data_IF_866462275720
#
_entry.id   IF_866462275720
#
_cell.length_a   1.000
_cell.length_b   1.000
_cell.length_c   1.000
_cell.angle_alpha   90.00
_cell.angle_beta   90.00
_cell.angle_gamma   90.00
#
_symmetry.space_group_name_H-M   'P 1'
#
loop_
_entity.id
_entity.type
_entity.pdbx_description
1 polymer ?
#
# COMPACT_ATOMS: atom_id res chain seq x y z
N UNK A 1 17.86 20.69 -11.60
CA UNK A 1 18.57 18.94 -11.55
C UNK A 1 18.95 18.84 -13.00
N UNK A 2 19.54 17.56 -13.16
CA UNK A 2 19.44 17.01 -14.06
C UNK A 2 19.31 15.19 -13.87
N UNK A 3 18.79 14.82 -14.61
CA UNK A 3 18.84 13.03 -14.27
C UNK A 3 18.85 12.52 -15.73
N UNK A 4 20.11 11.44 -16.45
CA UNK A 4 19.49 10.69 -17.71
C UNK A 4 19.51 11.28 -18.66
N UNK A 5 19.52 12.78 -18.58
CA UNK A 5 19.19 13.90 -19.71
C UNK A 5 18.20 14.71 -19.75
N UNK A 6 17.38 14.54 -18.82
CA UNK A 6 16.52 15.15 -18.55
C UNK A 6 16.07 16.49 -17.35
N UNK A 7 16.18 17.61 -17.75
CA UNK A 7 16.47 18.34 -16.95
C UNK A 7 15.09 18.58 -15.95
N UNK A 8 15.05 18.33 -14.59
CA UNK A 8 13.65 18.90 -13.55
C UNK A 8 14.32 19.74 -12.13
N UNK A 9 13.22 20.14 -11.55
CA UNK A 9 13.34 21.26 -10.78
C UNK A 9 12.77 20.76 -9.26
N UNK A 10 13.47 21.16 -8.51
CA UNK A 10 12.63 20.67 -7.30
C UNK A 10 13.59 21.76 -6.07
N UNK A 11 12.94 22.44 -5.44
CA UNK A 11 12.94 23.91 -4.35
C UNK A 11 13.44 23.08 -3.11
N UNK A 12 12.45 22.08 -2.94
CA UNK A 12 12.33 21.50 -1.07
C UNK A 12 12.67 20.38 -1.17
N UNK A 13 14.02 19.86 -1.28
CA UNK A 13 14.53 18.59 -0.89
C UNK A 13 14.70 18.38 0.23
N UNK A 14 14.18 17.07 0.96
CA UNK A 14 14.78 16.31 2.10
C UNK A 14 16.32 16.82 2.60
N UNK A 15 16.46 18.23 3.61
CA UNK A 15 17.73 18.34 4.12
C UNK A 15 18.95 17.55 4.54
N UNK A 16 18.09 16.27 4.98
CA UNK A 16 19.19 14.99 5.53
C UNK A 16 19.29 14.41 3.58
N UNK A 17 18.46 14.46 2.73
CA UNK A 17 18.68 13.57 1.92
C UNK A 17 18.61 14.21 0.82
N UNK A 18 19.87 15.33 -0.02
CA UNK A 18 19.68 16.29 -1.14
C UNK A 18 20.02 15.47 -2.32
N UNK A 19 20.41 14.09 -2.26
CA UNK A 19 20.61 13.41 -3.39
C UNK A 19 19.30 13.47 -3.82
N UNK A 20 17.93 13.03 -3.29
CA UNK A 20 16.89 12.04 -3.68
C UNK A 20 16.14 12.85 -4.84
N UNK A 21 15.90 11.88 -5.39
CA UNK A 21 14.96 11.96 -6.83
C UNK A 21 13.22 11.86 -6.90
N UNK A 22 12.70 12.22 -6.78
CA UNK A 22 11.38 12.60 -6.63
C UNK A 22 10.91 11.87 -7.97
N UNK A 23 10.28 10.60 -8.20
CA UNK A 23 9.93 9.98 -9.51
C UNK A 23 8.57 10.73 -9.97
N UNK A 24 7.66 11.63 -9.37
CA UNK A 24 6.64 11.98 -9.63
C UNK A 24 6.99 13.17 -10.12
N UNK A 25 7.80 13.60 -9.89
CA UNK A 25 8.35 15.14 -10.21
C UNK A 25 9.26 14.95 -11.76
N UNK A 26 10.05 13.94 -11.49
CA UNK A 26 10.83 13.57 -12.39
C UNK A 26 10.36 13.42 -14.23
N UNK A 27 8.95 12.22 -13.43
CA UNK A 27 8.14 12.14 -14.65
C UNK A 27 7.33 13.25 -15.24
N UNK A 28 6.90 14.21 -14.56
CA UNK A 28 6.40 15.86 -15.03
C UNK A 28 7.36 16.11 -16.42
N UNK A 29 8.56 16.10 -15.72
CA UNK A 29 10.11 16.65 -16.65
C UNK A 29 9.97 16.03 -17.76
N UNK A 30 9.75 14.29 -17.54
CA UNK A 30 10.56 13.78 -18.87
C UNK A 30 9.28 13.52 -19.82
N UNK A 31 7.89 14.11 -19.20
CA UNK A 31 6.89 13.89 -20.47
C UNK A 31 6.57 15.40 -21.06
N UNK A 32 7.58 15.97 -20.84
CA UNK A 32 7.34 17.28 -21.91
C UNK A 32 7.82 17.84 -23.20
N UNK A 33 9.03 16.33 -22.99
CA UNK A 33 9.96 16.42 -24.04
C UNK A 33 9.26 14.87 -25.44
N UNK A 34 8.40 14.10 -24.86
CA UNK A 34 8.27 12.58 -24.96
C UNK A 34 7.13 13.06 -25.87
N UNK A 35 7.13 12.33 -27.24
CA UNK A 35 6.52 12.28 -28.16
C UNK A 35 5.67 11.23 -28.85
N UNK A 36 6.57 10.18 -28.66
CA UNK A 36 6.15 9.14 -29.38
C UNK A 36 5.43 8.09 -28.52
N UNK A 37 4.11 7.78 -29.06
CA UNK A 37 3.32 6.89 -28.19
C UNK A 37 3.49 5.83 -27.32
N UNK A 38 3.25 5.30 -26.47
CA UNK A 38 3.24 3.71 -25.71
C UNK A 38 2.13 3.73 -24.85
N UNK A 39 1.32 2.39 -25.08
CA UNK A 39 0.41 2.06 -24.33
C UNK A 39 1.24 0.62 -22.84
N UNK A 40 0.88 0.87 -22.12
CA UNK A 40 1.38 0.18 -21.01
C UNK A 40 -0.42 -0.78 -20.62
N UNK A 41 -0.35 -1.84 -20.77
CA UNK A 41 -1.51 -2.63 -20.78
C UNK A 41 -1.45 -3.71 -19.22
N UNK A 42 -1.82 -4.06 -18.34
CA UNK A 42 -1.46 -4.97 -17.27
C UNK A 42 -2.84 -5.87 -17.29
N UNK A 43 -2.97 -7.16 -17.14
CA UNK A 43 -3.93 -8.04 -16.80
C UNK A 43 -3.82 -8.71 -15.28
N UNK A 44 -4.78 -9.00 -14.95
CA UNK A 44 -4.39 -9.66 -13.45
C UNK A 44 -5.68 -10.70 -13.59
N UNK A 45 -6.38 -10.96 -11.90
CA UNK A 45 -7.11 -11.81 -12.26
C UNK A 45 -8.92 -11.55 -12.61
N UNK A 46 -9.75 -12.78 -12.72
CA UNK A 46 -10.58 -12.31 -13.81
C UNK A 46 -10.77 -11.82 -14.93
N UNK A 47 -9.34 -11.55 -15.79
CA UNK A 47 -9.45 -11.28 -17.04
C UNK A 47 -9.55 -9.38 -16.69
N UNK A 48 -9.27 -8.93 -15.41
CA UNK A 48 -9.50 -7.41 -15.79
C UNK A 48 -8.37 -6.99 -16.43
N UNK A 49 -8.11 -5.59 -16.96
CA UNK A 49 -6.94 -5.54 -17.85
C UNK A 49 -7.49 -3.84 -16.88
N UNK A 50 -6.25 -3.17 -16.54
CA UNK A 50 -5.67 -1.83 -16.39
C UNK A 50 -4.87 -1.25 -18.00
N UNK A 51 -5.27 -0.30 -18.55
CA UNK A 51 -4.41 0.15 -19.60
C UNK A 51 -4.27 1.67 -19.21
N UNK A 52 -3.06 1.97 -19.32
CA UNK A 52 -2.31 3.12 -19.53
C UNK A 52 -1.96 3.86 -20.41
N UNK A 53 -2.03 5.17 -21.09
CA UNK A 53 -1.70 5.58 -22.11
C UNK A 53 -0.08 6.56 -21.45
N UNK A 54 0.41 6.59 -21.96
CA UNK A 54 2.09 7.73 -21.97
C UNK A 54 2.32 7.87 -23.34
N UNK A 55 3.82 8.14 -23.07
CA UNK A 55 4.64 8.83 -24.08
C UNK A 55 6.15 8.46 -23.85
N UNK A 56 7.13 7.94 -24.79
CA UNK A 56 8.32 8.56 -24.83
C UNK A 56 9.17 9.09 -25.48
N UNK A 57 10.67 9.64 -25.70
CA UNK A 57 11.21 10.42 -26.59
C UNK A 57 11.59 9.46 -27.50
N UNK A 58 11.79 8.11 -27.73
CA UNK A 58 12.30 7.47 -28.67
C UNK A 58 13.49 7.54 -29.40
N UNK A 59 13.83 8.66 -28.93
CA UNK A 59 15.32 9.06 -29.41
C UNK A 59 16.84 8.44 -28.49
N UNK A 60 18.05 8.22 -29.34
CA UNK A 60 19.12 7.17 -29.22
C UNK A 60 19.96 7.78 -27.66
N UNK A 61 19.43 9.00 -27.69
CA UNK A 61 19.86 10.26 -26.57
C UNK A 61 19.48 9.90 -25.58
N UNK A 62 18.30 9.44 -25.38
CA UNK A 62 16.97 8.99 -24.24
C UNK A 62 16.78 7.65 -24.08
N UNK A 63 17.52 6.81 -24.63
CA UNK A 63 16.75 5.40 -24.86
C UNK A 63 17.15 4.85 -22.92
N UNK A 64 18.23 5.33 -22.54
CA UNK A 64 18.39 5.21 -20.81
C UNK A 64 17.00 5.66 -20.29
N UNK A 65 16.81 7.04 -20.65
CA UNK A 65 15.39 7.61 -20.06
C UNK A 65 14.32 7.26 -19.94
N UNK A 66 13.87 6.86 -21.32
CA UNK A 66 12.88 5.75 -21.81
C UNK A 66 12.88 4.60 -21.08
N UNK A 67 13.79 3.73 -21.07
CA UNK A 67 13.68 2.28 -20.42
C UNK A 67 13.39 2.67 -18.51
N UNK A 68 14.09 3.35 -17.70
CA UNK A 68 13.95 4.38 -16.67
C UNK A 68 12.63 4.15 -16.37
N UNK A 69 12.07 5.23 -17.44
CA UNK A 69 10.76 5.97 -16.95
C UNK A 69 9.83 4.49 -16.89
N UNK A 70 9.46 3.84 -18.22
CA UNK A 70 8.99 2.38 -18.06
C UNK A 70 9.02 1.49 -17.33
N UNK A 71 10.27 1.43 -16.90
CA UNK A 71 10.58 -0.24 -16.09
C UNK A 71 9.84 0.71 -14.71
N UNK A 72 10.34 1.81 -14.23
CA UNK A 72 9.57 2.14 -13.41
C UNK A 72 8.16 2.81 -12.93
N UNK A 73 7.72 3.00 -14.07
CA UNK A 73 6.23 2.86 -14.31
C UNK A 73 5.42 1.50 -14.41
N UNK A 74 6.19 0.52 -14.67
CA UNK A 74 5.30 -0.97 -14.69
C UNK A 74 5.64 -1.19 -13.63
N UNK A 75 7.01 -0.83 -12.78
CA UNK A 75 7.03 -1.38 -11.18
C UNK A 75 5.93 -0.76 -10.46
N UNK A 76 5.98 0.62 -10.68
CA UNK A 76 4.55 1.35 -9.74
C UNK A 76 3.30 0.72 -10.25
N UNK A 77 2.74 0.32 -11.18
CA UNK A 77 1.65 -0.30 -11.35
C UNK A 77 1.33 -1.60 -10.78
N UNK A 78 2.39 -2.60 -10.96
CA UNK A 78 2.44 -3.78 -10.42
C UNK A 78 1.89 -3.89 -8.81
N UNK A 79 2.69 -2.84 -8.31
CA UNK A 79 2.70 -2.58 -6.53
C UNK A 79 1.38 -1.78 -6.30
N UNK A 80 0.89 -1.37 -7.29
CA UNK A 80 -0.56 -0.25 -6.64
C UNK A 80 -1.39 -1.37 -7.81
N UNK A 81 -1.65 -1.59 -8.37
CA UNK A 81 -3.13 -2.20 -9.02
C UNK A 81 -2.85 -3.42 -9.29
N UNK A 82 -1.71 -4.55 -9.37
CA UNK A 82 -1.31 -6.05 -9.59
C UNK A 82 -1.35 -5.94 -10.69
N UNK A 83 -0.89 -7.69 -10.84
CA UNK A 83 -0.55 -8.38 -12.22
C UNK A 83 0.24 -9.32 -12.57
N UNK A 84 0.10 -9.96 -13.57
CA UNK A 84 0.49 -11.56 -14.06
C UNK A 84 1.25 -11.28 -15.83
N UNK A 85 0.23 -10.25 -16.16
CA UNK A 85 0.96 -10.04 -17.30
C UNK A 85 0.78 -8.83 -18.31
N UNK A 86 2.21 -8.40 -18.59
CA UNK A 86 2.19 -7.08 -18.47
C UNK A 86 1.99 -6.32 -20.49
N UNK A 87 1.35 -5.97 -21.12
CA UNK A 87 2.21 -5.79 -22.22
C UNK A 87 2.37 -4.38 -22.78
N UNK A 88 3.56 -3.87 -23.77
CA UNK A 88 4.20 -3.10 -23.58
C UNK A 88 4.13 -2.60 -24.86
N UNK A 89 3.01 -1.95 -25.75
CA UNK A 89 2.54 -1.90 -26.61
C UNK A 89 3.10 -0.95 -27.79
N UNK A 90 3.73 -0.75 -28.81
CA UNK A 90 4.51 0.37 -29.56
C UNK A 90 6.00 0.81 -29.49
N UNK A 91 6.61 0.00 -28.77
CA UNK A 91 7.99 0.00 -28.72
C UNK A 91 8.67 -1.81 -28.61
N UNK A 92 9.10 -2.46 -29.29
CA UNK A 92 9.47 -3.37 -29.05
C UNK A 92 10.60 -3.88 -28.45
N UNK A 93 11.88 -2.50 -28.76
CA UNK A 93 13.29 -2.23 -28.03
C UNK A 93 13.05 -2.61 -26.35
N UNK A 94 11.84 -1.70 -25.92
CA UNK A 94 12.00 -1.21 -24.40
C UNK A 94 10.94 -2.66 -23.99
N UNK A 95 9.71 -3.25 -24.37
CA UNK A 95 9.42 -4.80 -24.49
C UNK A 95 10.70 -5.59 -23.96
N UNK A 96 11.63 -6.04 -24.99
CA UNK A 96 12.63 -7.16 -25.12
C UNK A 96 13.48 -6.35 -23.90
N UNK A 97 14.13 -5.53 -23.40
CA UNK A 97 14.84 -4.73 -21.98
C UNK A 97 13.98 -5.26 -20.88
N UNK A 98 12.69 -5.04 -20.85
CA UNK A 98 11.88 -5.34 -19.67
C UNK A 98 11.42 -7.04 -19.92
N UNK A 99 11.23 -7.91 -20.93
CA UNK A 99 11.17 -8.44 -20.64
C UNK A 99 12.48 -9.66 -20.36
N UNK A 100 13.93 -9.33 -19.95
CA UNK A 100 15.02 -9.95 -19.69
C UNK A 100 15.04 -9.19 -17.76
N UNK A 101 14.63 -7.97 -18.00
CA UNK A 101 14.53 -7.52 -16.35
C UNK A 101 13.57 -8.44 -15.29
N UNK A 102 12.23 -8.42 -16.26
CA UNK A 102 11.30 -9.57 -15.39
C UNK A 102 11.25 -10.89 -16.07
N UNK A 103 12.31 -11.76 -15.10
CA UNK A 103 12.52 -12.86 -15.25
C UNK A 103 12.71 -13.03 -13.76
N UNK A 104 12.67 -14.75 -13.14
CA UNK A 104 13.27 -15.19 -12.01
C UNK A 104 14.75 -15.13 -11.71
N UNK A 105 15.53 -14.93 -13.06
CA UNK A 105 16.89 -14.47 -12.66
C UNK A 105 17.43 -13.34 -13.22
N UNK A 106 15.98 -12.57 -13.49
CA UNK A 106 16.59 -10.86 -14.30
C UNK A 106 16.53 -10.03 -12.95
N UNK A 107 16.73 -8.81 -13.00
CA UNK A 107 16.89 -7.69 -11.91
C UNK A 107 15.65 -7.88 -11.21
N UNK A 108 14.02 -7.92 -11.74
CA UNK A 108 12.76 -8.13 -11.01
C UNK A 108 12.71 -9.19 -10.54
N UNK A 109 13.67 -10.56 -10.11
CA UNK A 109 13.09 -11.74 -9.81
C UNK A 109 12.24 -11.51 -8.73
N UNK A 110 12.00 -10.74 -7.81
CA UNK A 110 11.46 -10.46 -6.53
C UNK A 110 10.22 -10.25 -6.98
N UNK A 111 9.65 -9.20 -7.69
CA UNK A 111 8.57 -8.62 -8.67
C UNK A 111 7.66 -9.99 -9.08
N UNK A 112 8.50 -10.56 -9.98
CA UNK A 112 8.47 -11.77 -10.97
C UNK A 112 7.75 -13.09 -10.06
N UNK A 113 8.28 -13.41 -8.73
CA UNK A 113 8.54 -13.96 -7.83
C UNK A 113 7.26 -13.82 -6.93
N UNK A 114 7.09 -13.12 -6.25
CA UNK A 114 5.72 -12.16 -5.59
C UNK A 114 4.91 -12.48 -6.93
N UNK A 115 4.50 -11.93 -7.80
CA UNK A 115 3.06 -12.35 -8.31
C UNK A 115 2.76 -13.46 -9.10
N UNK A 116 3.26 -13.86 -8.96
CA UNK A 116 3.22 -15.71 -9.49
C UNK A 116 3.09 -16.15 -8.32
N UNK A 117 3.60 -15.97 -6.74
CA UNK A 117 2.80 -16.41 -5.86
C UNK A 117 1.60 -16.01 -5.61
N UNK A 118 1.26 -14.93 -5.87
CA UNK A 118 -0.27 -13.83 -6.05
C UNK A 118 -1.08 -14.61 -6.64
N UNK A 119 -0.79 -14.87 -7.98
CA UNK A 119 -1.63 -15.25 -9.29
C UNK A 119 -1.76 -16.45 -9.43
N UNK A 120 -0.72 -17.43 -8.86
CA UNK A 120 -0.58 -18.66 -9.17
C UNK A 120 -0.46 -18.59 -10.82
N UNK A 121 0.07 -17.84 -11.58
CA UNK A 121 0.18 -17.79 -13.04
C UNK A 121 1.83 -18.23 -13.06
N UNK A 122 1.96 -17.81 -14.23
CA UNK A 122 3.18 -17.31 -14.89
C UNK A 122 3.55 -16.12 -15.04
N UNK A 123 4.59 -15.34 -14.87
CA UNK A 123 4.55 -13.84 -15.34
C UNK A 123 4.99 -13.71 -16.71
N UNK A 124 4.47 -12.60 -17.28
CA UNK A 124 4.83 -12.37 -19.14
C UNK A 124 4.67 -11.16 -19.34
N UNK A 125 6.00 -10.44 -19.48
CA UNK A 125 6.15 -9.54 -20.63
C UNK A 125 5.86 -9.73 -22.19
N UNK A 126 4.78 -8.94 -22.52
CA UNK A 126 4.46 -9.46 -23.80
C UNK A 126 4.88 -7.25 -24.81
N UNK A 127 5.13 -8.12 -25.95
CA UNK A 127 5.69 -6.79 -27.20
C UNK A 127 4.41 -6.75 -28.01
N UNK A 128 3.69 -5.72 -28.26
CA UNK A 128 2.49 -5.70 -28.81
C UNK A 128 2.51 -4.24 -29.96
N UNK A 129 1.84 -4.56 -30.77
CA UNK A 129 1.95 -3.21 -31.61
C UNK A 129 0.62 -2.20 -30.78
N UNK A 130 0.83 -0.96 -30.83
CA UNK A 130 -0.57 -0.19 -30.37
C UNK A 130 -1.80 -0.66 -30.82
N UNK A 131 -2.03 -0.81 -32.02
CA UNK A 131 -3.54 -1.25 -31.65
C UNK A 131 -3.74 -2.76 -31.85
N UNK A 132 -2.51 -3.24 -31.09
CA UNK A 132 -3.06 -4.71 -30.88
C UNK A 132 -3.14 -4.68 -29.08
N UNK A 133 -3.29 -4.02 -28.57
CA UNK A 133 -3.12 -3.65 -27.35
C UNK A 133 -4.53 -3.79 -26.26
N UNK A 134 -4.75 -4.62 -25.79
CA UNK A 134 -5.60 -5.23 -25.29
C UNK A 134 -6.53 -4.08 -24.60
N UNK A 135 -7.75 -4.16 -24.74
CA UNK A 135 -9.34 -3.15 -24.28
C UNK A 135 -8.85 -3.32 -22.58
N UNK A 136 -8.97 -2.03 -22.24
CA UNK A 136 -9.45 -1.77 -20.63
C UNK A 136 -10.84 -3.05 -20.23
N UNK A 137 -10.61 -3.55 -18.99
CA UNK A 137 -11.84 -4.18 -18.35
C UNK A 137 -11.51 -4.28 -17.17
N UNK A 138 -11.62 -2.92 -16.33
CA UNK A 138 -11.63 -2.70 -14.76
C UNK A 138 -13.21 -2.86 -14.67
N UNK A 139 -13.70 -3.81 -13.58
CA UNK A 139 -14.78 -3.54 -13.40
C UNK A 139 -14.44 -3.43 -11.42
N UNK A 140 -14.74 -2.32 -11.10
CA UNK A 140 -15.34 -2.27 -9.19
C UNK A 140 -16.15 -3.06 -8.92
N UNK A 141 -15.64 -3.66 -7.67
CA UNK A 141 -16.97 -4.65 -6.71
C UNK A 141 -17.52 -3.86 -5.65
N UNK A 142 -18.14 -2.97 -5.75
CA UNK A 142 -18.55 -2.48 -4.78
C UNK A 142 -19.01 -3.13 -3.21
N UNK A 143 -17.53 -2.81 -2.63
CA UNK A 143 -16.73 -3.65 -0.87
C UNK A 143 -17.05 -2.36 0.09
N UNK A 144 -18.11 -2.51 0.88
CA UNK A 144 -17.70 -1.78 2.32
C UNK A 144 -19.06 -0.89 2.24
N UNK A 145 -19.18 0.06 3.63
CA UNK A 145 -20.42 0.92 3.43
C UNK A 145 -21.39 -0.04 4.15
N UNK A 146 -21.61 -0.98 3.80
CA UNK A 146 -23.04 -1.62 4.44
C UNK A 146 -22.94 -1.54 5.89
N UNK A 147 -23.71 -1.19 6.09
CA UNK A 147 -23.81 -1.27 8.31
C UNK A 147 -25.34 -1.54 8.77
N UNK A 148 -26.37 -1.52 7.59
CA UNK A 148 -27.24 -2.66 8.05
C UNK A 148 -27.23 -3.90 8.14
N UNK A 149 -28.40 -4.37 9.82
CA UNK A 149 -28.33 -5.20 10.13
C UNK A 149 -27.27 -5.93 11.33
N UNK A 150 -27.07 -7.41 11.29
CA UNK A 150 -25.90 -7.77 12.27
C UNK A 150 -24.94 -8.50 12.06
N UNK A 151 -23.37 -8.01 12.27
CA UNK A 151 -22.46 -8.22 11.50
C UNK A 151 -21.51 -8.26 12.20
N UNK A 152 -20.47 -9.25 11.86
CA UNK A 152 -19.46 -9.43 12.43
C UNK A 152 -18.18 -8.60 11.69
N UNK A 153 -17.40 -7.50 12.54
CA UNK A 153 -16.18 -7.45 11.87
C UNK A 153 -14.85 -7.97 12.72
N UNK A 154 -13.79 -8.65 11.74
CA UNK A 154 -12.84 -9.04 12.33
C UNK A 154 -11.48 -8.33 11.97
N UNK A 155 -10.55 -8.13 12.88
CA UNK A 155 -9.34 -7.46 12.43
C UNK A 155 -7.76 -8.88 13.16
N UNK A 156 -7.53 -9.10 11.62
CA UNK A 156 -6.38 -10.31 12.52
C UNK A 156 -5.35 -9.73 11.81
N UNK A 157 -4.92 -9.13 13.19
CA UNK A 157 -3.45 -8.23 13.41
C UNK A 157 -2.29 -9.56 13.72
N UNK A 158 -0.94 -9.01 14.06
CA UNK A 158 0.15 -10.08 13.78
C UNK A 158 0.39 -10.24 15.18
N UNK A 159 -0.05 -9.66 16.55
CA UNK A 159 0.30 -9.81 17.36
C UNK A 159 -1.47 -10.07 18.30
N UNK A 160 -2.45 -9.64 17.73
CA UNK A 160 -3.55 -9.44 18.46
C UNK A 160 -4.69 -9.20 17.57
N UNK A 161 -5.82 -9.63 17.59
CA UNK A 161 -6.96 -10.11 17.09
C UNK A 161 -8.03 -9.46 17.65
N UNK A 162 -8.76 -9.10 16.83
CA UNK A 162 -9.99 -7.99 17.04
C UNK A 162 -11.39 -8.08 16.65
N UNK A 163 -12.15 -8.39 17.78
CA UNK A 163 -13.38 -8.45 17.06
C UNK A 163 -14.75 -8.15 17.27
N UNK A 164 -15.56 -7.11 16.50
CA UNK A 164 -16.72 -6.47 16.83
C UNK A 164 -17.68 -6.98 16.59
N UNK A 165 -19.10 -7.03 17.60
CA UNK A 165 -20.23 -7.19 16.76
C UNK A 165 -20.73 -6.06 16.53
N UNK A 166 -21.87 -5.59 15.76
CA UNK A 166 -21.83 -4.53 14.92
C UNK A 166 -23.83 -4.84 14.83
N UNK A 167 -24.73 -3.86 15.35
CA UNK A 167 -26.13 -4.07 14.84
C UNK A 167 -26.58 -2.86 14.37
N UNK A 168 -26.98 -2.70 13.25
CA UNK A 168 -26.99 -1.27 12.63
C UNK A 168 -26.14 -0.11 12.35
N UNK A 169 -24.98 -0.30 12.28
CA UNK A 169 -23.87 0.71 12.32
C UNK A 169 -23.44 0.95 13.98
N UNK A 170 -23.91 0.04 14.92
CA UNK A 170 -23.81 0.35 16.35
C UNK A 170 -23.16 -0.51 16.91
N UNK A 171 -21.80 -0.74 17.26
CA UNK A 171 -20.70 -1.46 17.73
C UNK A 171 -21.32 -1.93 19.51
N UNK A 172 -21.60 -3.11 19.26
CA UNK A 172 -22.75 -3.66 20.89
C UNK A 172 -22.07 -4.50 21.90
N UNK A 173 -20.92 -4.81 21.14
CA UNK A 173 -19.62 -5.50 21.61
C UNK A 173 -18.08 -5.80 20.81
N UNK A 174 -17.02 -5.27 21.41
CA UNK A 174 -15.71 -5.60 21.21
C UNK A 174 -15.11 -6.44 21.71
N UNK A 175 -14.09 -7.12 21.53
CA UNK A 175 -13.19 -7.33 21.98
C UNK A 175 -11.55 -7.94 21.41
N UNK A 176 -10.61 -7.91 22.04
CA UNK A 176 -9.39 -8.09 21.74
C UNK A 176 -8.46 -8.71 22.29
N UNK A 177 -8.12 -9.99 22.02
CA UNK A 177 -7.18 -10.99 22.28
C UNK A 177 -5.72 -11.23 21.45
N UNK A 178 -4.53 -11.14 22.56
CA UNK A 178 -3.45 -11.64 21.81
C UNK A 178 -3.53 -12.90 21.68
N UNK A 179 -2.38 -13.47 20.13
CA UNK A 179 -2.54 -14.39 19.55
C UNK A 179 -0.99 -14.20 19.07
N UNK A 180 -0.45 -15.13 18.94
CA UNK A 180 0.97 -15.21 18.36
C UNK A 180 0.97 -15.64 16.33
N UNK A 181 0.25 -15.60 15.58
CA UNK A 181 -0.20 -16.37 14.00
C UNK A 181 1.36 -16.51 13.96
N UNK A 182 2.28 -15.32 14.01
CA UNK A 182 3.28 -15.51 12.96
C UNK A 182 4.24 -16.74 13.37
N UNK A 183 3.93 -17.33 14.27
CA UNK A 183 5.12 -18.03 15.22
C UNK A 183 4.62 -19.64 14.95
N UNK A 184 3.23 -19.65 14.76
CA UNK A 184 2.41 -20.57 14.38
C UNK A 184 2.64 -21.50 13.06
N UNK A 185 2.85 -22.85 13.33
CA UNK A 185 3.18 -23.38 11.90
C UNK A 185 1.65 -24.40 11.61
N UNK A 186 1.20 -24.79 12.70
CA UNK A 186 -0.31 -25.22 12.34
C UNK A 186 -1.19 -24.57 11.99
N UNK A 187 -1.72 -24.67 10.58
CA UNK A 187 -3.40 -23.55 10.57
C UNK A 187 -4.60 -23.85 11.49
N UNK A 188 -4.44 -24.98 12.12
CA UNK A 188 -5.57 -25.02 12.98
C UNK A 188 -5.63 -24.16 14.24
N UNK A 189 -4.46 -24.01 14.45
CA UNK A 189 -4.50 -22.47 15.54
C UNK A 189 -4.89 -21.40 14.89
N UNK A 190 -4.72 -21.00 13.66
CA UNK A 190 -5.21 -19.79 13.19
C UNK A 190 -6.47 -19.81 12.64
N UNK A 191 -7.28 -21.15 12.21
CA UNK A 191 -8.86 -21.33 11.97
C UNK A 191 -9.31 -21.79 13.66
N UNK A 192 -8.75 -21.97 14.52
CA UNK A 192 -9.90 -22.38 15.67
C UNK A 192 -9.86 -20.76 16.41
N UNK A 193 -8.24 -20.13 16.46
CA UNK A 193 -8.51 -18.44 16.85
C UNK A 193 -9.72 -17.31 15.56
N UNK A 194 -9.61 -17.55 14.77
CA UNK A 194 -10.89 -17.15 13.80
C UNK A 194 -12.27 -17.65 14.13
N UNK A 195 -12.68 -18.56 14.54
CA UNK A 195 -13.66 -19.68 14.49
C UNK A 195 -14.38 -18.85 16.06
N UNK A 196 -13.18 -19.13 17.06
CA UNK A 196 -13.75 -18.66 18.44
C UNK A 196 -14.05 -17.14 18.48
N UNK A 197 -13.28 -15.99 17.74
CA UNK A 197 -13.70 -14.67 17.60
C UNK A 197 -15.15 -14.25 16.85
N UNK A 198 -15.38 -15.23 15.77
CA UNK A 198 -16.45 -14.91 15.15
C UNK A 198 -17.67 -15.75 16.11
N UNK A 199 -17.62 -16.45 16.88
CA UNK A 199 -18.90 -17.33 17.99
C UNK A 199 -18.83 -16.58 18.82
N UNK A 200 -17.74 -15.78 19.44
CA UNK A 200 -18.09 -14.89 20.72
C UNK A 200 -18.77 -13.54 19.93
N UNK A 201 -18.52 -12.91 18.73
CA UNK A 201 -19.53 -11.85 18.49
C UNK A 201 -21.09 -12.46 18.19
N UNK A 202 -20.80 -13.28 17.06
CA UNK A 202 -22.04 -13.96 17.00
C UNK A 202 -22.95 -13.87 18.28
N UNK A 203 -22.29 -14.61 19.35
CA UNK A 203 -23.58 -14.51 20.63
C UNK A 203 -23.60 -13.25 21.20
N UNK A 204 -23.58 -12.16 21.09
CA UNK A 204 -24.08 -10.56 21.34
C UNK A 204 -25.32 -10.00 20.39
N UNK A 205 -25.96 -10.98 18.94
CA UNK A 205 -26.32 -10.84 18.51
C UNK A 205 -27.48 -11.67 17.97
N UNK A 206 -28.56 -11.26 17.86
CA UNK A 206 -29.55 -12.50 17.64
C UNK A 206 -29.45 -12.87 16.07
N UNK A 207 -28.91 -12.67 15.07
CA UNK A 207 -28.01 -13.42 14.30
C UNK A 207 -26.92 -12.60 13.66
N UNK A 208 -26.63 -13.53 12.26
CA UNK A 208 -25.64 -13.05 11.28
C UNK A 208 -25.57 -12.59 10.36
N UNK A 209 -25.66 -11.72 9.91
CA UNK A 209 -26.01 -10.80 8.93
C UNK A 209 -24.72 -10.76 7.58
N UNK A 210 -23.76 -10.71 7.85
CA UNK A 210 -22.18 -10.94 7.31
C UNK A 210 -21.05 -10.42 8.30
N UNK A 211 -20.58 -11.04 7.52
CA UNK A 211 -18.81 -11.45 8.39
C UNK A 211 -17.82 -10.34 7.29
N UNK A 212 -16.99 -9.60 7.94
CA UNK A 212 -16.28 -8.62 7.19
C UNK A 212 -14.73 -8.84 8.05
N UNK A 213 -13.53 -8.85 7.10
CA UNK A 213 -12.51 -9.14 7.38
C UNK A 213 -11.59 -8.44 7.20
N UNK A 214 -10.94 -7.17 8.12
CA UNK A 214 -9.48 -7.10 7.66
C UNK A 214 -8.33 -7.82 8.33
N UNK A 215 -7.25 -8.12 7.21
CA UNK A 215 -6.15 -9.24 7.53
C UNK A 215 -5.04 -8.80 6.90
N UNK A 216 -3.64 -8.43 7.09
CA UNK A 216 -2.55 -8.69 6.68
C UNK A 216 -2.38 -9.58 5.29
N UNK A 217 -1.88 -9.06 4.76
CA UNK A 217 -1.36 -9.52 3.17
C UNK A 217 -2.13 -9.72 1.93
N UNK A 218 -1.88 -10.17 1.06
CA UNK A 218 -2.62 -10.08 -0.35
C UNK A 218 -3.49 -11.44 -0.50
N UNK A 219 -4.70 -10.37 -0.86
CA UNK A 219 -5.92 -11.21 -0.87
C UNK A 219 -6.43 -11.63 -2.42
N UNK A 220 -6.67 -13.11 -2.77
CA UNK A 220 -7.95 -13.13 -4.13
C UNK A 220 -8.76 -13.69 -3.60
N UNK A 221 -10.20 -12.49 -4.15
CA UNK A 221 -11.39 -12.90 -3.04
C UNK A 221 -10.90 -13.37 -1.75
N UNK A 222 -11.55 -13.90 -0.81
CA UNK A 222 -11.34 -14.35 0.03
C UNK A 222 -9.94 -15.14 0.89
N UNK A 223 -9.46 -15.42 -0.45
CA UNK A 223 -8.21 -16.32 -0.10
C UNK A 223 -6.74 -15.75 0.31
N UNK A 224 -6.09 -16.06 1.48
CA UNK A 224 -5.12 -15.39 1.32
C UNK A 224 -3.62 -15.64 0.94
N UNK A 225 -3.47 -15.31 -0.16
CA UNK A 225 -2.16 -15.86 -1.16
C UNK A 225 -0.54 -15.36 -0.49
N UNK A 226 -0.35 -13.68 -0.13
CA UNK A 226 0.87 -13.73 0.78
C UNK A 226 0.46 -12.98 1.96
N UNK A 227 0.50 -13.26 2.64
CA UNK A 227 0.19 -12.96 4.20
C UNK A 227 1.24 -13.40 5.33
N UNK A 228 1.61 -12.54 5.99
CA UNK A 228 2.49 -12.78 7.34
C UNK A 228 2.44 -13.29 8.58
N UNK A 229 1.07 -13.60 8.50
CA UNK A 229 0.30 -14.32 9.34
C UNK A 229 0.55 -15.72 9.66
N UNK A 230 0.45 -16.30 7.99
CA UNK A 230 1.03 -17.58 7.97
C UNK A 230 2.23 -17.90 7.61
N UNK A 231 3.71 -17.35 7.52
CA UNK A 231 4.64 -17.38 7.22
C UNK A 231 5.11 -18.30 7.70
N UNK A 232 4.78 -18.74 8.67
CA UNK A 232 4.97 -20.27 9.55
C UNK A 232 4.79 -21.53 8.82
N UNK A 233 3.53 -21.62 8.59
CA UNK A 233 2.74 -22.25 7.73
C UNK A 233 3.31 -23.27 6.43
N UNK A 234 3.32 -24.94 6.48
CA UNK A 234 4.66 -25.32 5.49
C UNK A 234 3.39 -25.53 4.01
N UNK A 235 4.35 -25.46 2.74
CA UNK A 235 3.40 -25.18 1.56
C UNK A 235 2.88 -26.19 1.14
N UNK A 236 2.92 -27.23 1.82
CA UNK A 236 1.71 -28.56 1.75
C UNK A 236 0.31 -28.48 2.36
N UNK A 237 0.22 -27.26 3.30
CA UNK A 237 -0.58 -26.75 4.07
C UNK A 237 -1.50 -25.70 3.50
N UNK A 238 -0.87 -25.00 2.32
CA UNK A 238 -1.13 -23.92 1.94
C UNK A 238 -2.56 -24.11 1.44
N UNK A 239 -3.42 -24.88 0.82
CA UNK A 239 -4.91 -24.35 0.90
C UNK A 239 -5.39 -24.72 1.88
N UNK A 240 -5.25 -25.43 3.07
CA UNK A 240 -5.72 -24.96 4.60
C UNK A 240 -5.90 -23.45 4.31
N UNK A 241 -4.90 -22.51 4.11
CA UNK A 241 -4.87 -21.68 4.24
C UNK A 241 -5.73 -20.58 3.49
N UNK A 242 -5.90 -20.87 2.56
CA UNK A 242 -6.32 -20.02 1.43
C UNK A 242 -8.23 -20.40 1.56
N UNK A 243 -8.55 -21.13 1.87
CA UNK A 243 -10.23 -21.68 2.39
C UNK A 243 -10.50 -21.19 3.93
N UNK A 244 -9.47 -20.66 4.25
CA UNK A 244 -9.28 -20.85 6.45
C UNK A 244 -10.74 -19.50 6.90
N UNK A 245 -10.81 -18.82 5.87
CA UNK A 245 -11.90 -17.55 6.22
C UNK A 245 -13.60 -18.23 6.14
N UNK A 246 -13.80 -18.21 4.87
CA UNK A 246 -14.36 -19.20 3.93
C UNK A 246 -15.07 -20.60 4.86
N UNK A 247 -13.99 -21.09 5.57
CA UNK A 247 -14.36 -22.44 6.23
C UNK A 247 -14.87 -22.23 7.67
N UNK A 248 -14.10 -20.39 7.94
CA UNK A 248 -14.69 -20.37 9.40
C UNK A 248 -15.88 -19.84 9.44
N UNK A 249 -16.69 -19.05 8.37
CA UNK A 249 -17.54 -18.24 8.11
C UNK A 249 -18.18 -19.65 8.15
N UNK A 250 -18.76 -20.41 7.36
CA UNK A 250 -19.30 -22.14 7.28
C UNK A 250 -19.90 -22.69 8.97
N UNK A 251 -18.95 -22.35 10.26
CA UNK A 251 -19.30 -22.38 11.64
C UNK A 251 -20.37 -21.73 12.19
N UNK A 252 -20.35 -20.90 11.51
CA UNK A 252 -21.73 -20.06 11.61
C UNK A 252 -23.11 -20.13 11.18
N UNK A 253 -23.11 -20.92 9.45
CA UNK A 253 -23.65 -21.13 9.08
C UNK A 253 -24.07 -20.76 7.57
N UNK A 254 -24.54 -20.28 6.80
CA UNK A 254 -23.97 -20.14 5.27
C UNK A 254 -24.19 -18.15 4.93
N UNK A 255 -23.43 -17.72 6.23
CA UNK A 255 -22.92 -16.38 6.06
C UNK A 255 -22.33 -15.86 5.14
N UNK A 256 -22.64 -14.70 4.57
CA UNK A 256 -21.52 -13.71 3.43
C UNK A 256 -20.38 -13.18 4.39
N UNK A 257 -19.45 -13.85 3.27
CA UNK A 257 -17.63 -13.17 4.08
C UNK A 257 -17.41 -12.62 3.01
N UNK A 258 -16.61 -11.37 3.28
CA UNK A 258 -15.42 -10.70 2.79
C UNK A 258 -14.36 -10.51 3.37
N UNK A 259 -12.99 -10.86 2.90
CA UNK A 259 -12.15 -10.16 3.69
C UNK A 259 -11.37 -9.63 2.42
N UNK A 260 -10.66 -7.99 3.10
CA UNK A 260 -9.97 -7.20 2.76
C UNK A 260 -8.45 -6.88 3.67
N UNK A 261 -7.33 -6.13 3.08
CA UNK A 261 -6.17 -6.02 3.39
C UNK A 261 -6.39 -5.49 4.10
N UNK A 262 -5.64 -4.97 5.16
CA UNK A 262 -5.61 -4.04 6.27
C UNK A 262 -5.36 -2.65 5.88
N UNK A 263 -5.11 -2.13 5.27
CA UNK A 263 -4.37 -0.91 4.55
C UNK A 263 -5.87 -0.65 3.98
N UNK A 264 -6.64 -1.51 3.23
CA UNK A 264 -7.68 -1.10 2.46
C UNK A 264 -8.64 -0.57 3.59
N UNK A 265 -9.05 -1.53 4.92
CA UNK A 265 -9.97 -1.27 5.56
C UNK A 265 -9.48 -0.24 6.44
N UNK A 266 -8.09 0.02 6.33
CA UNK A 266 -7.99 1.25 7.46
C UNK A 266 -8.41 3.00 6.02
N UNK A 267 -8.00 2.87 5.23
CA UNK A 267 -8.21 3.81 3.82
C UNK A 267 -10.46 3.55 4.61
N UNK A 268 -10.79 2.66 4.08
CA UNK A 268 -12.69 2.52 4.11
C UNK A 268 -12.82 3.21 6.08
N UNK A 269 -11.84 2.72 6.90
CA UNK A 269 -12.51 3.51 8.55
C UNK A 269 -12.26 4.98 8.01
N UNK A 270 -11.47 5.33 7.73
CA UNK A 270 -10.91 6.92 7.35
C UNK A 270 -12.47 7.61 6.64
N UNK A 271 -12.38 6.75 5.26
CA UNK A 271 -13.44 7.14 4.57
C UNK A 271 -15.07 7.79 5.54
N UNK A 272 -15.42 6.13 6.23
CA UNK A 272 -16.60 5.98 7.12
C UNK A 272 -16.53 7.10 8.14
N UNK A 273 -15.25 7.57 8.42
CA UNK A 273 -15.08 8.93 9.50
C UNK A 273 -15.18 10.26 8.95
N UNK A 274 -14.83 10.21 7.87
CA UNK A 274 -14.69 11.84 7.06
C UNK A 274 -16.43 11.67 6.35
N UNK A 275 -16.73 10.97 6.10
CA UNK A 275 -18.34 10.55 5.49
C UNK A 275 -17.60 10.94 4.00
N UNK A 276 -16.92 10.16 3.26
CA UNK A 276 -16.82 11.10 2.04
C UNK A 276 -15.92 9.76 1.43
N UNK A 277 -15.80 9.98 0.16
CA UNK A 277 -14.73 9.11 -0.52
C UNK A 277 -13.41 9.21 -1.38
N UNK A 278 -12.63 8.78 -2.06
CA UNK A 278 -10.97 9.31 -2.51
C UNK A 278 -10.20 9.25 -1.43
N UNK A 279 -10.78 8.45 -0.36
CA UNK A 279 -9.85 8.34 0.55
C UNK A 279 -8.14 7.50 0.95
N UNK A 280 -6.99 8.15 0.94
CA UNK A 280 -6.03 7.12 1.21
C UNK A 280 -5.35 7.05 2.29
N UNK A 281 -5.45 5.62 3.05
CA UNK A 281 -4.60 5.59 3.88
C UNK A 281 -3.25 5.54 4.05
N UNK A 282 -2.27 6.14 4.88
CA UNK A 282 -0.75 5.49 4.93
C UNK A 282 -0.66 5.19 6.20
N UNK A 283 -0.38 3.99 6.81
CA UNK A 283 0.23 3.59 7.85
C UNK A 283 1.65 3.14 7.87
N UNK A 284 2.16 4.30 8.79
CA UNK A 284 4.25 4.71 8.11
C UNK A 284 4.35 4.08 10.21
N UNK A 285 4.38 2.47 9.79
CA UNK A 285 5.13 1.29 10.80
C UNK A 285 6.55 0.42 10.91
N UNK A 286 6.31 -0.44 10.85
CA UNK A 286 7.76 -1.50 10.76
C UNK A 286 8.04 -1.20 9.41
N UNK A 287 6.83 -1.05 8.09
CA UNK A 287 7.03 -0.98 6.91
C UNK A 287 5.86 -0.03 6.73
N UNK A 288 5.75 0.28 5.35
CA UNK A 288 4.05 0.94 5.14
C UNK A 288 3.43 -0.10 4.49
N UNK A 289 2.79 0.72 5.05
CA UNK A 289 0.96 0.47 4.23
C UNK A 289 -0.22 1.31 3.59
N UNK A 290 -0.57 1.03 2.89
CA UNK A 290 -1.44 2.10 1.63
C UNK A 290 -2.59 1.41 1.55
N UNK A 291 -3.87 1.74 2.08
CA UNK A 291 -4.95 1.43 0.99
C UNK A 291 -5.64 3.13 0.73
N UNK A 292 -6.56 2.25 -0.47
CA UNK A 292 -7.51 3.44 -1.00
C UNK A 292 -8.87 3.07 -1.16
N UNK A 293 -9.60 4.03 -0.75
CA UNK A 293 -11.07 3.37 -1.53
C UNK A 293 -11.73 4.84 -2.38
N UNK A 294 -12.37 4.66 -3.32
CA UNK A 294 -13.06 5.86 -4.89
C UNK A 294 -13.89 6.48 -4.08
N UNK A 295 -14.08 7.48 -5.33
CA UNK A 295 -14.80 8.08 -4.81
C UNK A 295 -16.35 7.59 -4.17
N UNK A 296 -16.58 6.55 -4.39
CA UNK A 296 -17.99 5.94 -4.05
C UNK A 296 -17.82 5.44 -2.88
N UNK A 297 -16.53 5.27 -2.52
CA UNK A 297 -16.33 4.70 -0.99
C UNK A 297 -15.37 3.24 -0.56
N UNK A 298 -15.66 2.64 -2.46
CA UNK A 298 -15.62 1.30 -2.41
C UNK A 298 -13.91 0.95 -2.37
N UNK A 299 -13.52 -0.31 -2.50
CA UNK A 299 -12.22 -0.90 -2.32
C UNK A 299 -11.95 -1.51 -4.11
N UNK A 300 -11.18 -0.81 -4.00
CA UNK A 300 -10.94 -1.42 -5.78
C UNK A 300 -10.45 -3.10 -6.02
N UNK A 301 -9.92 -3.52 -4.87
CA UNK A 301 -9.18 -4.90 -4.67
C UNK A 301 -7.99 -5.00 -5.90
N UNK A 302 -7.39 -4.13 -5.72
CA UNK A 302 -6.08 -3.67 -6.14
C UNK A 302 -5.48 -3.95 -5.17
N UNK A 303 -3.72 -4.29 -5.42
CA UNK A 303 -2.95 -4.94 -4.71
C UNK A 303 -2.21 -3.77 -3.42
N UNK A 304 -2.47 -2.24 -3.96
CA UNK A 304 -1.48 -1.25 -2.85
C UNK A 304 -0.36 -1.82 -1.92
N UNK A 305 0.35 -2.29 -2.67
CA UNK A 305 1.35 -2.97 -1.69
C UNK A 305 2.65 -1.71 -1.75
N UNK A 306 2.52 -0.01 -1.93
CA UNK A 306 3.10 0.69 -2.19
C UNK A 306 4.33 0.88 -1.66
N UNK A 307 4.38 -0.33 -0.34
CA UNK A 307 5.87 -0.62 -0.17
C UNK A 307 6.94 -0.84 -0.54
N UNK A 308 6.56 -1.34 -2.19
CA UNK A 308 7.63 -1.56 -3.01
C UNK A 308 7.85 -1.06 -4.20
N UNK A 309 6.62 -0.24 -3.87
CA UNK A 309 6.47 0.70 -4.89
C UNK A 309 7.77 1.54 -5.25
N UNK A 310 8.10 2.12 -6.22
CA UNK A 310 9.03 3.26 -6.71
C UNK A 310 9.00 4.45 -6.36
N UNK A 311 9.83 5.52 -5.18
CA UNK A 311 9.61 7.02 -5.12
C UNK A 311 10.83 7.60 -5.42
N UNK A 312 11.88 7.32 -5.60
CA UNK A 312 13.35 7.59 -5.57
C UNK A 312 13.88 7.09 -6.96
N UNK A 313 14.08 7.72 -7.74
CA UNK A 313 15.10 7.37 -8.51
C UNK A 313 16.48 7.25 -8.46
N UNK A 314 17.15 7.96 -6.83
CA UNK A 314 18.73 8.27 -7.43
C UNK A 314 19.04 6.74 -7.48
N UNK A 315 20.78 6.27 -7.73
CA UNK A 315 20.56 5.14 -8.41
C UNK A 315 22.17 4.56 -7.00
N UNK A 316 21.99 5.39 -6.03
CA UNK A 316 22.35 4.85 -4.78
C UNK A 316 21.41 5.23 -3.49
N UNK A 317 20.15 5.03 -4.21
CA UNK A 317 19.21 5.10 -2.94
C UNK A 317 19.13 3.93 -1.87
N UNK A 318 18.36 4.01 -0.88
CA UNK A 318 18.21 2.81 0.48
C UNK A 318 17.83 1.78 -0.34
N UNK A 319 18.81 0.64 -0.76
CA UNK A 319 18.06 -1.15 -0.71
C UNK A 319 17.24 -1.74 0.20
N UNK A 320 16.24 -1.56 -0.30
CA UNK A 320 15.43 -2.44 0.60
C UNK A 320 15.61 -3.88 0.47
N UNK A 321 16.05 -4.82 1.79
CA UNK A 321 16.57 -5.95 2.07
C UNK A 321 15.30 -7.50 1.35
N UNK A 322 14.19 -6.83 1.37
CA UNK A 322 13.29 -8.38 0.70
C UNK A 322 13.58 -7.97 -0.77
N UNK A 323 13.25 -7.29 -1.63
CA UNK A 323 12.53 -6.77 -3.11
C UNK A 323 14.51 -6.53 -3.88
N UNK A 324 15.36 -6.11 -2.63
CA UNK A 324 16.64 -5.90 -3.21
C UNK A 324 16.76 -4.72 -4.50
N UNK A 325 15.63 -3.70 -4.36
CA UNK A 325 15.12 -2.68 -4.99
C UNK A 325 15.90 -1.10 -4.61
N UNK A 326 15.89 -0.10 -5.36
CA UNK A 326 16.02 1.22 -4.42
C UNK A 326 15.65 1.80 -4.57
N UNK A 327 15.40 2.09 -3.28
CA UNK A 327 14.27 3.92 -4.17
C UNK A 327 13.00 3.32 -4.06
N UNK A 328 12.35 2.53 -3.13
CA UNK A 328 11.09 2.08 -2.54
C UNK A 328 10.78 2.45 -1.45
N UNK A 329 8.94 2.68 -1.50
CA UNK A 329 8.22 3.27 -0.68
C UNK A 329 8.46 2.81 0.91
N UNK A 330 9.02 1.71 1.18
CA UNK A 330 9.09 0.87 2.65
C UNK A 330 10.45 1.89 3.27
N UNK A 331 11.45 2.44 2.47
CA UNK A 331 12.83 2.59 2.61
C UNK A 331 12.42 4.63 2.98
N UNK A 332 11.54 5.16 2.83
CA UNK A 332 10.99 6.71 3.48
C UNK A 332 9.60 6.73 3.47
N UNK A 333 8.72 5.62 4.21
CA UNK A 333 7.54 5.63 4.95
C UNK A 333 7.74 4.79 5.87
N UNK A 334 8.39 4.56 6.58
CA UNK A 334 8.76 3.33 7.58
C UNK A 334 9.40 3.77 8.78
N UNK A 335 9.87 2.98 10.03
CA UNK A 335 11.10 2.68 10.66
C UNK A 335 12.05 3.59 10.06
N UNK A 336 12.55 2.65 9.01
CA UNK A 336 13.65 2.75 8.06
C UNK A 336 14.09 3.93 7.93
N UNK A 337 13.03 4.93 7.34
CA UNK A 337 13.40 6.06 7.12
C UNK A 337 13.92 7.13 8.29
N UNK A 338 13.66 6.92 9.44
CA UNK A 338 13.78 7.12 10.78
C UNK A 338 15.11 7.06 10.94
N UNK A 339 15.47 5.44 11.21
CA UNK A 339 16.88 4.87 11.24
C UNK A 339 18.31 5.21 10.06
N UNK A 340 17.75 5.41 8.92
CA UNK A 340 18.39 6.46 7.61
C UNK A 340 18.67 7.53 8.13
N UNK A 341 17.94 8.53 8.55
CA UNK A 341 18.12 9.61 8.65
C UNK A 341 18.94 9.73 9.52
N UNK A 342 19.11 9.02 10.93
CA UNK A 342 19.51 9.69 12.09
C UNK A 342 20.93 10.00 11.81
N UNK A 343 21.66 9.13 11.68
CA UNK A 343 23.09 8.94 10.94
C UNK A 343 23.66 10.38 10.34
N UNK A 344 22.51 11.24 9.77
CA UNK A 344 22.80 11.89 8.71
C UNK A 344 22.68 13.46 9.63
N UNK A 345 21.69 13.15 10.08
CA UNK A 345 20.96 13.93 10.97
C UNK A 345 22.44 14.38 12.32
N UNK A 346 23.70 13.47 12.85
CA UNK A 346 24.33 13.39 13.33
C UNK A 346 23.64 12.63 14.72
N UNK A 347 23.01 11.84 14.68
CA UNK A 347 22.04 11.04 15.84
C UNK A 347 22.86 9.72 15.94
N UNK A 348 23.55 9.62 16.49
CA UNK A 348 23.81 7.85 16.96
C UNK A 348 23.04 7.06 17.21
N UNK A 349 22.79 5.67 16.51
CA UNK A 349 22.35 4.32 17.01
C UNK A 349 22.38 3.51 17.61
N UNK A 350 22.69 2.93 18.26
CA UNK A 350 23.46 1.41 19.06
C UNK A 350 22.88 0.60 18.86
N UNK A 351 23.63 0.08 17.38
CA UNK A 351 23.33 -1.45 17.29
C UNK A 351 22.50 -2.25 17.72
N UNK A 352 22.90 -2.15 18.36
CA UNK A 352 22.14 -3.41 19.71
C UNK A 352 20.92 -3.53 19.94
N UNK A 353 20.33 -2.14 19.40
CA UNK A 353 18.53 -1.82 19.55
C UNK A 353 17.83 -2.10 18.43
N UNK A 354 16.25 -2.92 18.89
CA UNK A 354 15.55 -3.21 17.60
C UNK A 354 15.28 -2.23 16.78
N UNK A 355 14.76 -2.16 15.32
CA UNK A 355 14.40 -1.01 15.01
C UNK A 355 13.21 -0.34 15.66
N UNK A 356 12.07 -0.81 15.93
CA UNK A 356 11.06 0.11 16.87
C UNK A 356 12.08 0.25 18.35
N UNK A 357 12.86 0.15 18.65
CA UNK A 357 13.35 1.03 19.67
C UNK A 357 14.41 2.59 19.52
N UNK A 358 15.39 1.95 18.16
CA UNK A 358 15.89 3.01 17.61
C UNK A 358 15.13 4.17 16.73
N UNK A 359 13.58 3.83 16.70
CA UNK A 359 12.88 4.52 16.04
C UNK A 359 12.35 5.35 17.46
N UNK A 360 11.87 4.71 18.42
CA UNK A 360 11.73 5.36 19.89
C UNK A 360 12.66 6.00 20.24
N UNK A 361 13.75 5.80 20.26
CA UNK A 361 14.83 7.24 21.01
C UNK A 361 15.03 8.41 19.72
N UNK A 362 14.40 7.90 18.79
CA UNK A 362 14.58 9.31 18.09
C UNK A 362 13.52 10.34 18.48
N UNK A 363 12.13 9.23 18.68
CA UNK A 363 11.23 10.46 18.74
C UNK A 363 11.26 10.85 20.11
N UNK A 364 11.75 10.36 21.07
CA UNK A 364 12.35 10.79 22.89
C UNK A 364 13.07 12.18 22.43
N UNK A 365 13.98 12.31 21.73
CA UNK A 365 15.18 12.99 21.10
C UNK A 365 14.11 14.17 20.79
N UNK A 366 12.98 14.16 19.75
CA UNK A 366 12.30 15.28 18.89
C UNK A 366 11.34 15.67 20.25
N UNK A 367 10.92 14.92 21.34
CA UNK A 367 9.43 15.13 22.52
C UNK A 367 11.09 16.36 23.35
N UNK A 368 11.82 16.37 23.60
CA UNK A 368 13.06 17.05 23.97
C UNK A 368 13.19 17.67 23.21
N UNK A 369 13.18 18.18 22.22
CA UNK A 369 13.25 19.31 21.49
C UNK A 369 14.57 19.22 20.48
N UNK A 370 15.35 18.31 20.25
CA UNK A 370 16.43 18.32 19.77
C UNK A 370 16.31 18.56 18.19
N UNK A 371 16.88 19.64 17.70
CA UNK A 371 17.00 19.76 16.29
C UNK A 371 17.31 18.83 15.51
N UNK A 372 18.32 18.11 15.26
CA UNK A 372 18.81 16.92 14.84
C UNK A 372 17.77 15.71 14.49
N UNK A 373 16.89 15.57 15.59
CA UNK A 373 15.74 14.78 15.37
C UNK A 373 14.59 15.18 14.96
N UNK A 374 14.74 16.95 15.14
CA UNK A 374 13.35 17.35 14.34
C UNK A 374 13.58 17.29 12.79
N UNK A 375 14.68 17.64 12.14
CA UNK A 375 14.93 17.69 10.76
C UNK A 375 15.14 15.89 10.15
N UNK A 376 14.78 15.03 10.74
CA UNK A 376 14.44 13.72 10.84
C UNK A 376 13.55 13.49 10.29
N UNK A 377 12.38 14.11 10.92
CA UNK A 377 11.03 13.73 11.09
C UNK A 377 10.78 14.61 9.38
N UNK A 378 10.98 15.94 9.76
CA UNK A 378 10.73 17.20 8.43
C UNK A 378 11.66 16.51 7.19
N UNK A 379 12.32 15.76 7.39
CA UNK A 379 12.72 15.36 5.74
C UNK A 379 11.70 13.95 5.17
N UNK A 380 11.44 13.15 6.35
CA UNK A 380 10.19 12.66 5.66
C UNK A 380 8.78 13.37 5.28
N UNK A 381 8.44 14.36 6.16
CA UNK A 381 7.71 14.99 5.40
C UNK A 381 7.94 15.73 4.00
N UNK A 382 8.90 16.06 3.51
CA UNK A 382 9.69 16.02 2.50
C UNK A 382 8.88 15.25 1.42
N UNK A 383 9.76 14.06 1.32
CA UNK A 383 9.55 12.82 1.07
C UNK A 383 7.45 12.52 0.74
N UNK A 384 6.69 12.80 1.39
CA UNK A 384 5.84 12.93 1.74
C UNK A 384 4.59 13.87 0.60
N UNK A 385 4.98 14.86 0.35
CA UNK A 385 5.00 15.73 -0.48
C UNK A 385 5.13 15.59 -1.45
N UNK A 386 6.50 15.39 -1.78
CA UNK A 386 6.99 14.99 -3.15
C UNK A 386 6.17 13.71 -3.57
N UNK A 387 6.41 12.40 -3.07
CA UNK A 387 5.51 10.87 -3.41
C UNK A 387 3.96 11.54 -3.45
N UNK A 388 3.32 12.47 -2.60
CA UNK A 388 1.79 12.15 -2.63
C UNK A 388 1.39 13.14 -4.44
N UNK A 389 2.44 13.78 -4.97
CA UNK A 389 2.32 14.07 -6.16
C UNK A 389 2.35 13.03 -7.40
N UNK A 390 3.12 11.88 -6.89
CA UNK A 390 3.50 10.52 -7.93
C UNK A 390 1.99 9.76 -7.63
N UNK A 391 1.38 9.63 -6.47
CA UNK A 391 0.10 9.11 -5.85
C UNK A 391 -0.90 9.43 -6.68
N UNK A 392 -0.94 11.06 -6.79
CA UNK A 392 -2.51 11.48 -7.22
C UNK A 392 -2.31 11.37 -8.96
N UNK A 393 -1.35 10.50 -9.85
CA UNK A 393 -0.99 10.24 -10.95
C UNK A 393 -1.87 9.45 -11.34
N UNK A 394 -1.92 8.35 -9.93
CA UNK A 394 -2.49 6.67 -10.27
C UNK A 394 -3.69 6.78 -9.34
N UNK A 395 -4.09 7.25 -8.47
CA UNK A 395 -5.39 7.41 -7.77
C UNK A 395 -5.93 9.13 -7.64
N UNK A 396 -6.98 9.08 -7.99
CA UNK A 396 -8.03 10.16 -7.41
C UNK A 396 -7.73 10.72 -5.54
N UNK A 397 -7.12 10.91 -5.30
CA UNK A 397 -6.97 11.32 -3.69
C UNK A 397 -7.09 12.53 -3.52
N UNK A 398 -8.75 12.54 -1.94
CA UNK A 398 -8.66 13.98 -2.13
C UNK A 398 -8.46 13.81 -0.38
N UNK A 399 -8.59 12.90 -0.11
CA UNK A 399 -8.23 12.49 1.57
C UNK A 399 -7.12 12.17 1.61
N UNK A 400 -5.81 12.34 2.85
CA UNK A 400 -5.08 11.12 3.16
C UNK A 400 -4.34 11.57 4.18
N UNK A 401 -5.03 10.04 5.41
CA UNK A 401 -5.10 10.01 6.29
C UNK A 401 -3.60 9.34 6.71
N UNK A 402 -2.71 10.21 7.57
CA UNK A 402 -1.02 9.32 7.78
C UNK A 402 -1.08 8.54 9.12
N UNK A 403 -0.83 7.77 9.60
CA UNK A 403 -0.88 7.29 10.38
C UNK A 403 0.42 6.58 10.47
N UNK A 404 0.35 5.68 12.14
CA UNK A 404 1.35 4.66 12.28
C UNK A 404 2.21 5.09 13.41
N UNK A 405 3.50 4.02 14.04
CA UNK A 405 4.01 4.39 15.36
C UNK A 405 4.80 5.70 14.58
N UNK A 406 5.58 5.89 13.81
CA UNK A 406 6.53 6.96 13.00
C UNK A 406 5.84 8.08 13.19
N UNK A 407 4.20 8.17 12.86
CA UNK A 407 3.44 9.22 13.18
C UNK A 407 3.15 9.94 14.51
N UNK A 408 3.58 9.12 15.37
CA UNK A 408 3.38 9.24 17.35
C UNK A 408 4.01 10.75 17.21
N UNK A 409 3.37 10.85 18.49
CA UNK A 409 3.88 12.12 18.85
C UNK A 409 4.31 13.42 18.71
N UNK A 410 5.18 14.32 18.49
CA UNK A 410 6.00 15.50 17.92
C UNK A 410 6.32 15.37 16.81
N UNK A 411 6.81 14.19 16.06
CA UNK A 411 7.37 13.88 15.02
C UNK A 411 6.15 13.29 13.58
N UNK A 412 4.93 13.01 14.40
CA UNK A 412 4.04 12.97 13.34
C UNK A 412 3.03 14.19 13.04
N UNK A 413 3.66 15.35 14.14
CA UNK A 413 3.10 16.78 13.55
C UNK A 413 4.04 17.38 12.53
N UNK A 414 5.62 17.31 12.74
CA UNK A 414 6.56 18.00 12.32
C UNK A 414 6.27 17.00 10.52
N UNK A 415 6.26 16.02 10.63
CA UNK A 415 6.31 15.42 9.05
C UNK A 415 4.96 16.17 8.28
N UNK A 416 3.68 16.20 9.22
CA UNK A 416 2.75 16.90 8.65
C UNK A 416 2.61 18.33 8.25
N UNK A 417 3.51 18.96 9.22
CA UNK A 417 3.60 20.43 9.08
C UNK A 417 4.48 20.58 7.79
N UNK A 418 5.53 19.85 7.60
CA UNK A 418 6.81 20.49 6.86
C UNK A 418 6.68 19.91 5.25
N UNK A 419 4.97 18.44 5.14
CA UNK A 419 4.55 18.01 4.17
C UNK A 419 3.38 19.27 3.57
N UNK A 420 2.68 19.63 4.51
CA UNK A 420 1.84 20.52 3.97
C UNK A 420 2.60 22.17 3.97
N UNK A 421 3.35 22.51 4.58
CA UNK A 421 4.29 24.01 3.96
C UNK A 421 4.65 23.51 2.51
N UNK A 422 5.28 22.17 2.24
CA UNK A 422 6.11 22.20 0.37
C UNK A 422 4.92 21.97 -0.52
N UNK A 423 4.07 21.49 -0.04
CA UNK A 423 2.76 21.37 -0.97
C UNK A 423 2.59 23.14 -0.96
N UNK A 424 2.18 23.44 -0.57
CA UNK A 424 1.55 25.22 -0.74
C UNK A 424 2.67 25.85 -1.44
N UNK A 425 3.90 25.89 -1.07
CA UNK A 425 5.03 26.82 -1.61
C UNK A 425 5.72 26.04 -3.14
N UNK A 426 5.75 24.34 -3.73
CA UNK A 426 5.68 23.85 -4.43
C UNK A 426 4.99 23.05 -5.44
N UNK A 427 3.55 22.74 -4.73
CA UNK A 427 2.35 22.21 -5.74
C UNK A 427 0.91 22.77 -5.15
N UNK A 428 0.76 23.64 -5.46
CA UNK A 428 -0.65 24.46 -4.93
C UNK A 428 -1.90 24.08 -5.17
N UNK A 429 -1.91 23.61 -7.08
CA UNK A 429 -3.04 22.93 -7.09
C UNK A 429 -3.45 21.42 -6.81
N UNK A 430 -2.19 21.27 -6.05
CA UNK A 430 -2.20 19.72 -5.45
C UNK A 430 -3.04 19.89 -3.95
N UNK A 431 -1.90 20.89 -3.34
CA UNK A 431 -2.53 21.61 -1.87
C UNK A 431 -3.69 21.72 -1.68
N UNK A 432 -4.53 22.61 -3.40
CA UNK A 432 -5.75 22.60 -3.18
C UNK A 432 -7.12 21.07 -3.30
N UNK A 433 -6.38 20.61 -4.34
CA UNK A 433 -6.98 18.94 -3.96
C UNK A 433 -7.08 18.01 -3.45
N UNK A 434 -5.89 18.01 -2.54
CA UNK A 434 -5.74 16.78 -1.48
C UNK A 434 -5.53 17.40 0.27
N UNK A 435 -6.53 17.17 0.91
CA UNK A 435 -6.28 17.24 2.44
C UNK A 435 -5.47 16.40 2.72
N UNK A 436 -4.23 16.58 3.34
CA UNK A 436 -3.67 15.56 3.93
C UNK A 436 -3.68 15.82 5.91
N UNK A 437 -3.50 14.83 6.22
CA UNK A 437 -4.04 14.62 7.97
C UNK A 437 -3.46 13.89 8.67
N UNK A 438 -3.61 13.53 10.03
CA UNK A 438 -3.85 12.55 11.01
C UNK A 438 -5.22 12.44 11.18
N UNK A 439 -5.44 11.06 11.86
CA UNK A 439 -6.92 10.23 12.05
C UNK A 439 -7.14 11.50 13.29
N UNK A 440 -8.33 12.06 13.28
CA UNK A 440 -8.88 12.78 14.52
C UNK A 440 -9.71 12.21 15.21
N UNK A 441 -10.53 12.22 16.15
CA UNK A 441 -11.21 11.15 17.60
C UNK A 441 -12.42 10.33 16.37
N UNK A 442 -12.77 10.92 15.43
CA UNK A 442 -14.04 10.62 14.39
C UNK A 442 -13.71 9.36 13.84
N UNK A 443 -12.62 8.89 13.31
CA UNK A 443 -12.24 8.02 12.11
C UNK A 443 -11.48 7.19 13.11
N UNK A 444 -10.51 7.64 14.36
CA UNK A 444 -10.26 6.70 15.45
C UNK A 444 -11.09 5.65 16.15
N UNK A 445 -12.72 6.21 16.24
CA UNK A 445 -14.06 5.62 16.65
C UNK A 445 -14.21 4.75 15.84
N UNK A 446 -14.08 4.49 14.71
CA UNK A 446 -14.89 3.46 13.66
C UNK A 446 -13.81 2.63 13.52
N UNK A 447 -12.66 2.52 14.31
CA UNK A 447 -11.79 1.41 14.05
C UNK A 447 -11.57 0.22 13.21
N UNK A 448 -10.68 -0.54 12.68
CA UNK A 448 -10.61 -1.60 11.63
C UNK A 448 -11.40 -2.50 11.66
N UNK A 449 -11.68 -3.32 12.69
CA UNK A 449 -12.96 -4.31 12.85
C UNK A 449 -14.37 -3.77 12.73
N UNK A 450 -14.94 -2.71 12.82
CA UNK A 450 -15.50 -1.78 12.61
C UNK A 450 -16.11 -1.94 11.01
N UNK A 451 -14.85 -1.36 10.41
CA UNK A 451 -14.69 -0.75 8.79
C UNK A 451 -15.00 -2.01 8.32
N UNK A 452 -14.20 -3.27 8.53
CA UNK A 452 -14.78 -4.86 8.32
C UNK A 452 -15.84 -5.26 8.25
N UNK A 453 -16.54 -4.99 9.36
CA UNK A 453 -17.66 -5.33 9.24
C UNK A 453 -18.77 -4.62 8.40
N UNK A 454 -18.42 -3.57 7.57
CA UNK A 454 -19.09 -3.07 6.42
C UNK A 454 -18.96 -3.43 4.88
N UNK A 455 -17.82 -4.32 5.00
CA UNK A 455 -17.14 -5.28 4.14
C UNK A 455 -18.59 -5.73 2.99
N UNK A 456 -18.94 -7.01 3.66
CA UNK A 456 -19.80 -7.69 2.99
C UNK A 456 -21.32 -6.82 2.24
N UNK A 457 -21.92 -7.06 1.47
CA UNK A 457 -23.55 -6.42 1.03
C UNK A 457 -24.38 -7.66 1.61
N UNK A 458 -25.13 -7.38 1.96
CA UNK A 458 -26.22 -8.36 2.77
C UNK A 458 -27.03 -9.40 1.41
N UNK A 459 -27.09 -10.41 1.59
CA UNK A 459 -28.03 -10.99 0.55
C UNK A 459 -28.91 -10.54 0.72
N UNK A 460 -30.09 -10.36 -0.26
CA UNK A 460 -31.16 -9.84 -0.27
C UNK A 460 -32.29 -11.09 0.02
#
# INVERSE_FOLDING_TARGET
MKYLGIDYSVRNLPELDPDFIPFGVWIDAYEKGAAQPLTIAIERDKGKISVHHTKIHGTPELAEADYRFVERYVKFLLWSIGGFRIYICGNSALAQRLQKAYTLEGERKFDVQFMQDVYEVPFEVIDCALEDCPAANESSVSIGGHMEGCRIGFDAGGSDRKVSAVIDGKTVHSEEVVWHPKTMSDPQYHFDGIVEAFKTAASKMPRVDGIGVSSAGVFIGNSPMVSSLFIKVPREKRELVKTIYDRAAKELGDVPIVVANDGDVTALAGAMGLETGSVMGMAMGTSEAVGYVDADGNVLGWLNELAFAPVDLFERAEQDEWSTDLGVGCKYFSQDAVIKLAPRAGIELDAALTPAEKLKAVQELAERGDERAKRVFASIGAYLAHTLKLYCRFYDVHHMIVLGRVMSGIGGSIILDNCLRILREEYPALNEKVRVMLPDEKTRRVGQSVAAASLPERRA
#
